data_IF_072858022238
#
_entry.id   IF_072858022238
#
_cell.length_a   1.000
_cell.length_b   1.000
_cell.length_c   1.000
_cell.angle_alpha   90.00
_cell.angle_beta   90.00
_cell.angle_gamma   90.00
#
_symmetry.space_group_name_H-M   'P 1'
#
loop_
_entity.id
_entity.type
_entity.pdbx_description
1 polymer ?
#
# COMPACT_ATOMS: atom_id res chain seq x y z
N UNK A 1 25.72 -0.14 -59.74
CA UNK A 1 26.22 -0.85 -59.55
C UNK A 1 25.20 -1.63 -57.75
N UNK A 2 25.02 -2.61 -58.12
CA UNK A 2 24.50 -3.31 -56.60
C UNK A 2 25.38 -4.56 -55.59
N UNK A 3 25.34 -3.26 -54.17
CA UNK A 3 26.60 -4.04 -53.40
C UNK A 3 25.80 -5.96 -53.28
N UNK A 4 27.14 -6.62 -53.83
CA UNK A 4 27.15 -8.09 -53.72
C UNK A 4 26.46 -8.36 -52.40
N UNK A 5 25.62 -9.48 -52.26
CA UNK A 5 24.92 -10.30 -51.08
C UNK A 5 26.06 -10.84 -50.14
N UNK A 6 26.41 -10.37 -49.31
CA UNK A 6 27.45 -10.71 -48.26
C UNK A 6 26.17 -11.50 -47.16
N UNK A 7 26.29 -12.72 -47.37
CA UNK A 7 25.83 -13.64 -46.62
C UNK A 7 26.17 -13.69 -44.95
N UNK A 8 27.43 -13.67 -44.55
CA UNK A 8 27.73 -13.85 -43.93
C UNK A 8 27.25 -12.73 -42.96
N UNK A 9 27.37 -11.62 -43.11
CA UNK A 9 26.99 -10.34 -42.78
C UNK A 9 25.63 -10.08 -42.43
N UNK A 10 24.65 -10.41 -43.31
CA UNK A 10 23.33 -10.86 -43.31
C UNK A 10 23.24 -11.93 -41.54
N UNK A 11 24.01 -12.99 -41.56
CA UNK A 11 23.90 -13.59 -40.69
C UNK A 11 24.35 -13.35 -38.95
N UNK A 12 24.95 -12.23 -39.10
CA UNK A 12 26.42 -11.29 -38.00
C UNK A 12 24.85 -10.27 -37.64
N UNK A 13 24.09 -10.09 -38.36
CA UNK A 13 23.33 -8.46 -38.24
C UNK A 13 21.99 -9.40 -37.45
N UNK A 14 21.56 -10.43 -37.79
CA UNK A 14 20.56 -10.82 -37.61
C UNK A 14 20.47 -11.88 -35.99
N UNK A 15 21.89 -12.89 -35.71
CA UNK A 15 22.31 -12.60 -34.20
C UNK A 15 22.47 -12.04 -33.24
N UNK A 16 23.01 -10.49 -33.77
CA UNK A 16 23.33 -9.55 -32.89
C UNK A 16 21.87 -8.87 -32.62
N UNK A 17 21.02 -8.78 -33.47
CA UNK A 17 19.72 -8.60 -33.50
C UNK A 17 18.98 -9.44 -32.09
N UNK A 18 19.28 -10.77 -32.47
CA UNK A 18 18.74 -11.79 -31.32
C UNK A 18 19.22 -11.53 -29.74
N UNK A 19 20.08 -11.26 -29.77
CA UNK A 19 20.97 -11.25 -28.47
C UNK A 19 20.23 -9.56 -28.07
N UNK A 20 20.26 -8.86 -28.64
CA UNK A 20 19.84 -7.60 -28.00
C UNK A 20 18.23 -7.60 -27.77
N UNK A 21 17.65 -8.85 -28.70
CA UNK A 21 16.04 -9.28 -27.55
C UNK A 21 16.23 -9.37 -26.26
N UNK A 22 17.19 -10.69 -26.53
CA UNK A 22 17.01 -10.97 -25.02
C UNK A 22 17.99 -10.46 -24.10
N UNK A 23 18.81 -9.60 -24.43
CA UNK A 23 19.32 -9.01 -23.35
C UNK A 23 17.98 -7.71 -22.96
N UNK A 24 17.33 -7.13 -23.79
CA UNK A 24 16.06 -6.32 -23.33
C UNK A 24 15.31 -7.11 -22.11
N UNK A 25 14.92 -8.53 -22.70
CA UNK A 25 13.92 -9.44 -21.99
C UNK A 25 14.39 -9.52 -20.86
N UNK A 26 15.51 -9.61 -20.55
CA UNK A 26 16.32 -10.11 -19.21
C UNK A 26 16.07 -8.78 -18.21
N UNK A 27 16.50 -7.65 -18.70
CA UNK A 27 16.39 -6.31 -18.19
C UNK A 27 14.59 -6.08 -17.93
N UNK A 28 13.77 -6.24 -18.53
CA UNK A 28 12.66 -6.12 -18.41
C UNK A 28 11.98 -7.25 -17.31
N UNK A 29 12.57 -8.12 -17.08
CA UNK A 29 12.42 -8.94 -16.12
C UNK A 29 12.57 -8.61 -14.83
N UNK A 30 14.26 -8.29 -14.58
CA UNK A 30 14.44 -7.47 -13.83
C UNK A 30 14.21 -6.30 -13.05
N UNK A 31 13.60 -5.68 -13.95
CA UNK A 31 12.81 -4.13 -13.36
C UNK A 31 11.17 -4.77 -12.68
N UNK A 32 10.61 -6.03 -13.56
CA UNK A 32 9.61 -6.41 -13.25
C UNK A 32 9.60 -6.91 -11.51
N UNK A 33 10.76 -7.53 -11.41
CA UNK A 33 11.03 -8.59 -10.23
C UNK A 33 10.87 -7.14 -9.40
N UNK A 34 12.34 -6.15 -9.71
CA UNK A 34 12.31 -5.62 -8.61
C UNK A 34 11.41 -4.15 -8.19
N UNK A 35 10.23 -3.93 -9.11
CA UNK A 35 8.90 -3.50 -8.72
C UNK A 35 7.77 -4.17 -7.94
N UNK A 36 8.24 -5.64 -8.23
CA UNK A 36 7.50 -6.98 -7.23
C UNK A 36 7.61 -6.52 -6.26
N UNK A 37 9.16 -6.93 -5.70
CA UNK A 37 9.65 -6.90 -4.30
C UNK A 37 9.37 -5.37 -3.62
N UNK A 38 9.45 -4.55 -4.62
CA UNK A 38 8.99 -3.20 -3.89
C UNK A 38 7.63 -2.75 -3.47
N UNK A 39 6.81 -3.59 -3.99
CA UNK A 39 5.41 -3.17 -4.27
C UNK A 39 5.04 -4.10 -3.21
N UNK A 40 5.52 -5.43 -2.78
CA UNK A 40 5.20 -6.28 -1.73
C UNK A 40 6.13 -5.89 -0.59
N UNK A 41 7.30 -5.48 -0.48
CA UNK A 41 7.73 -4.72 0.96
C UNK A 41 6.51 -3.26 1.58
N UNK A 42 5.80 -2.52 0.18
CA UNK A 42 4.52 -1.70 0.31
C UNK A 42 3.79 -2.13 1.18
N UNK A 43 2.86 -3.24 0.50
CA UNK A 43 1.89 -3.94 0.55
C UNK A 43 2.05 -4.90 2.36
N UNK A 44 3.47 -5.35 2.09
CA UNK A 44 3.43 -5.92 4.26
C UNK A 44 3.73 -5.11 5.09
N UNK A 45 3.44 -3.62 4.95
CA UNK A 45 3.25 -3.06 6.15
C UNK A 45 2.24 -3.38 7.11
N UNK A 46 2.98 -3.85 8.43
CA UNK A 46 1.69 -4.08 9.18
C UNK A 46 1.92 -6.28 9.05
N UNK A 47 2.88 -6.54 8.25
CA UNK A 47 2.72 -8.61 8.36
C UNK A 47 4.51 -8.32 8.94
N UNK A 48 4.23 -9.48 9.60
CA UNK A 48 5.45 -10.23 10.44
C UNK A 48 6.39 -11.01 9.20
N UNK A 49 7.25 -10.61 9.16
CA UNK A 49 8.74 -11.02 8.63
C UNK A 49 9.66 -12.69 9.60
N UNK A 50 9.60 -13.38 8.58
CA UNK A 50 10.58 -14.06 9.08
C UNK A 50 11.75 -13.82 9.23
N UNK A 51 12.93 -13.29 10.35
CA UNK A 51 14.36 -13.21 10.36
C UNK A 51 14.94 -14.58 10.31
N UNK A 52 16.29 -14.34 9.56
CA UNK A 52 16.93 -15.49 9.57
C UNK A 52 17.70 -15.59 11.51
N UNK A 53 17.59 -17.17 11.44
CA UNK A 53 18.05 -17.37 12.87
C UNK A 53 19.01 -17.02 13.10
N UNK A 54 19.22 -16.20 14.69
CA UNK A 54 19.97 -15.31 15.31
C UNK A 54 20.23 -14.97 16.36
N UNK A 55 18.84 -13.71 16.13
CA UNK A 55 18.36 -12.80 17.36
C UNK A 55 17.42 -12.45 18.01
N UNK A 56 17.39 -12.43 19.19
CA UNK A 56 16.23 -12.53 19.90
C UNK A 56 14.84 -12.50 19.43
N UNK A 57 13.95 -13.23 19.90
CA UNK A 57 12.19 -13.84 19.84
C UNK A 57 11.63 -12.60 19.62
N UNK A 58 11.81 -11.30 18.57
CA UNK A 58 10.46 -10.39 19.05
C UNK A 58 10.35 -10.14 17.50
N UNK A 59 9.36 -9.88 16.71
CA UNK A 59 9.22 -9.61 15.49
C UNK A 59 9.25 -7.93 15.58
N UNK A 60 10.28 -7.71 14.80
CA UNK A 60 10.27 -6.02 14.79
C UNK A 60 9.00 -5.32 13.77
N UNK A 61 8.23 -5.26 14.62
CA UNK A 61 6.66 -4.56 14.04
C UNK A 61 7.08 -3.25 14.04
N UNK A 62 7.14 -2.21 12.95
CA UNK A 62 7.03 -1.16 12.79
C UNK A 62 5.66 -0.78 13.50
N UNK A 63 5.96 0.03 14.67
CA UNK A 63 4.54 0.36 15.31
C UNK A 63 3.63 1.65 14.51
N UNK A 64 2.65 1.10 14.00
CA UNK A 64 1.72 2.44 13.83
C UNK A 64 1.72 3.76 14.22
N UNK A 65 1.47 4.36 13.52
CA UNK A 65 1.39 5.68 14.49
C UNK A 65 0.21 5.92 15.59
N UNK A 66 -0.74 5.22 15.55
CA UNK A 66 -1.72 4.99 16.02
C UNK A 66 -1.15 4.16 17.35
N UNK A 67 -0.46 3.22 17.31
CA UNK A 67 -0.19 2.59 18.30
C UNK A 67 0.96 3.07 19.21
N UNK A 68 1.84 3.41 18.54
CA UNK A 68 2.88 4.39 19.09
C UNK A 68 2.75 5.70 19.95
N UNK A 69 1.29 6.52 19.57
CA UNK A 69 0.57 7.58 20.00
C UNK A 69 0.10 6.91 21.46
N UNK A 70 -0.65 6.07 21.11
CA UNK A 70 -1.10 5.04 22.47
C UNK A 70 -0.40 4.95 23.55
N UNK A 71 1.13 4.25 23.22
CA UNK A 71 1.85 3.66 23.23
C UNK A 71 2.75 4.64 25.01
N UNK A 72 2.54 5.83 24.17
CA UNK A 72 3.10 7.27 24.66
C UNK A 72 1.95 7.93 25.56
N UNK A 73 1.34 7.05 25.46
CA UNK A 73 -0.12 7.77 26.48
C UNK A 73 -0.93 8.81 25.76
N UNK A 74 0.00 9.81 24.94
CA UNK A 74 -0.81 10.45 23.84
C UNK A 74 -2.39 10.70 23.14
N UNK A 75 -2.93 9.27 23.38
CA UNK A 75 -4.32 9.12 22.83
C UNK A 75 -4.91 8.66 24.21
N UNK A 76 -6.27 8.69 24.16
CA UNK A 76 -7.12 7.87 25.00
C UNK A 76 -7.48 6.77 24.94
N UNK A 77 -8.12 5.93 25.04
CA UNK A 77 -8.80 4.45 24.66
C UNK A 77 -9.90 4.71 23.63
N UNK A 78 -10.63 5.34 23.65
CA UNK A 78 -12.06 6.06 22.59
C UNK A 78 -11.09 7.08 21.46
N UNK A 79 -10.14 7.72 21.42
CA UNK A 79 -9.68 8.36 20.47
C UNK A 79 -8.73 7.46 19.32
N UNK A 80 -8.16 6.37 20.47
CA UNK A 80 -7.33 5.02 19.85
C UNK A 80 -8.71 4.38 18.77
N UNK A 81 -9.80 3.68 19.34
CA UNK A 81 -10.67 2.96 18.68
C UNK A 81 -11.49 3.76 17.89
N UNK A 82 -11.44 5.15 18.11
CA UNK A 82 -12.29 5.60 16.71
C UNK A 82 -10.97 6.14 15.70
N UNK A 83 -9.69 6.45 15.48
CA UNK A 83 -8.56 6.08 15.17
C UNK A 83 -8.70 4.98 14.17
N UNK A 84 -8.69 3.43 15.16
CA UNK A 84 -8.99 2.21 14.59
C UNK A 84 -9.87 2.36 13.61
N UNK A 85 -11.27 2.32 13.61
CA UNK A 85 -12.21 2.23 12.77
C UNK A 85 -11.95 3.42 11.72
N UNK A 86 -11.41 4.48 11.85
CA UNK A 86 -11.26 5.25 10.32
C UNK A 86 -9.93 4.62 9.77
N UNK A 87 -9.35 4.46 10.26
CA UNK A 87 -7.80 3.64 9.18
C UNK A 87 -8.28 2.18 8.47
N UNK A 88 -9.07 1.40 9.46
CA UNK A 88 -9.62 0.09 8.57
C UNK A 88 -10.20 0.64 7.76
N UNK A 89 -11.79 1.41 7.28
CA UNK A 89 -12.37 2.21 6.43
C UNK A 89 -11.51 2.47 5.50
N UNK A 90 -10.53 3.44 5.65
CA UNK A 90 -9.66 3.67 4.60
C UNK A 90 -8.86 2.87 4.52
N UNK A 91 -8.17 1.94 4.71
CA UNK A 91 -7.53 0.91 4.23
C UNK A 91 -8.25 -0.28 3.16
N UNK A 92 -9.24 -0.68 3.83
CA UNK A 92 -10.62 -1.18 3.02
C UNK A 92 -11.30 -0.26 1.93
N UNK A 93 -10.95 0.76 1.59
CA UNK A 93 -11.59 1.80 0.80
C UNK A 93 -10.70 1.98 -0.21
N UNK A 94 -9.21 1.86 0.27
CA UNK A 94 -8.26 2.40 -0.21
C UNK A 94 -7.17 1.37 -1.18
N UNK A 95 -8.15 0.01 -0.71
CA UNK A 95 -7.07 -1.71 -1.13
C UNK A 95 -7.89 -1.65 -2.50
N UNK A 96 -6.89 -0.87 -3.71
CA UNK A 96 -7.43 -1.47 -5.34
C UNK A 96 -7.41 -2.83 -5.04
N UNK A 97 -8.64 -3.19 -5.85
CA UNK A 97 -8.56 -4.87 -6.34
C UNK A 97 -7.75 -4.92 -7.32
N UNK A 98 -6.56 -5.91 -7.46
CA UNK A 98 -5.72 -6.43 -8.01
C UNK A 98 -6.77 -7.16 -8.95
N UNK A 99 -7.75 -6.60 -9.67
CA UNK A 99 -7.81 -7.27 -10.60
C UNK A 99 -6.59 -7.48 -11.72
N UNK A 100 -6.15 -9.09 -10.96
CA UNK A 100 -5.04 -9.21 -11.95
C UNK A 100 -5.57 -9.19 -13.22
N UNK A 101 -4.70 -8.71 -14.25
CA UNK A 101 -4.60 -8.34 -15.53
C UNK A 101 -5.11 -9.76 -15.96
N UNK A 102 -6.22 -9.66 -16.81
CA UNK A 102 -6.58 -10.69 -17.58
C UNK A 102 -5.49 -11.39 -18.36
N UNK A 103 -4.50 -10.70 -18.97
CA UNK A 103 -3.21 -11.19 -19.32
C UNK A 103 -1.89 -11.71 -18.55
N UNK A 104 -2.58 -11.90 -17.46
CA UNK A 104 -1.44 -12.74 -16.83
C UNK A 104 -2.28 -14.33 -16.47
N UNK A 105 -2.60 -14.78 -17.80
CA UNK A 105 -2.58 -15.95 -17.63
C UNK A 105 -1.32 -17.04 -17.61
N UNK A 106 -0.27 -17.11 -16.82
CA UNK A 106 0.23 -18.09 -17.08
C UNK A 106 0.49 -19.56 -16.90
N UNK A 107 0.54 -19.96 -18.24
CA UNK A 107 0.37 -21.76 -18.30
C UNK A 107 1.10 -22.37 -17.33
N UNK A 108 0.26 -22.72 -16.24
CA UNK A 108 0.60 -23.16 -14.69
C UNK A 108 -0.08 -22.92 -13.85
N UNK A 109 -0.96 -21.67 -13.92
CA UNK A 109 -1.58 -20.90 -12.39
C UNK A 109 -3.28 -21.54 -12.32
N UNK A 110 -3.32 -22.33 -10.91
CA UNK A 110 -4.47 -23.35 -10.54
C UNK A 110 -5.49 -22.92 -11.53
N UNK A 111 -6.46 -24.34 -11.78
CA UNK A 111 -7.58 -23.32 -12.85
C UNK A 111 -8.81 -22.66 -11.88
N UNK A 112 -9.03 -21.54 -12.23
CA UNK A 112 -9.96 -20.44 -11.11
C UNK A 112 -9.33 -19.46 -10.22
N UNK A 113 -9.27 -18.16 -10.93
CA UNK A 113 -9.15 -16.90 -10.19
C UNK A 113 -10.14 -17.08 -9.45
N UNK A 114 -9.93 -15.78 -8.07
CA UNK A 114 -11.11 -15.81 -7.36
C UNK A 114 -12.45 -15.65 -7.53
N UNK A 115 -13.12 -16.53 -6.84
CA UNK A 115 -15.01 -16.89 -7.26
C UNK A 115 -15.64 -15.56 -7.09
N UNK A 116 -16.77 -15.48 -8.20
CA UNK A 116 -17.53 -14.08 -8.75
C UNK A 116 -17.87 -13.87 -7.50
N UNK A 117 -18.79 -14.93 -6.10
CA UNK A 117 -18.96 -14.46 -5.05
C UNK A 117 -18.15 -13.82 -3.96
N UNK A 118 -16.71 -14.31 -3.80
CA UNK A 118 -15.49 -13.91 -3.35
C UNK A 118 -15.30 -12.15 -4.00
N UNK A 119 -15.32 -12.00 -5.29
CA UNK A 119 -15.32 -11.08 -5.69
C UNK A 119 -16.08 -9.85 -5.62
N UNK A 120 -17.47 -10.50 -5.64
CA UNK A 120 -18.80 -9.52 -4.72
C UNK A 120 -18.91 -8.97 -3.79
N UNK A 121 -18.59 -10.28 -3.03
CA UNK A 121 -18.38 -9.77 -1.14
C UNK A 121 -17.21 -8.68 -1.20
N UNK A 122 -16.35 -8.73 -1.66
CA UNK A 122 -15.02 -7.88 -1.64
C UNK A 122 -15.40 -6.50 -2.10
N UNK A 123 -16.35 -6.23 -3.11
CA UNK A 123 -16.38 -4.78 -3.97
C UNK A 123 -17.82 -4.68 -3.02
N UNK A 124 -18.89 -5.53 -2.83
CA UNK A 124 -19.84 -4.79 -1.50
C UNK A 124 -19.27 -4.27 -0.19
N UNK A 125 -18.10 -4.91 0.35
CA UNK A 125 -17.06 -4.48 1.94
C UNK A 125 -16.85 -3.49 1.10
N UNK A 126 -16.09 -2.98 -0.04
CA UNK A 126 -15.40 -1.98 -0.29
C UNK A 126 -16.05 -0.87 -0.47
N UNK A 127 -17.48 -0.50 -1.28
CA UNK A 127 -18.42 0.09 -1.15
C UNK A 127 -18.75 0.75 0.48
N UNK A 128 -19.12 -0.02 0.93
CA UNK A 128 -19.64 0.19 2.23
C UNK A 128 -18.06 1.13 3.12
N UNK A 129 -17.52 0.46 2.70
CA UNK A 129 -15.76 1.20 3.72
C UNK A 129 -16.29 2.95 3.26
N UNK A 130 -15.94 3.00 1.62
CA UNK A 130 -16.18 4.07 1.31
C UNK A 130 -16.94 4.98 1.38
N UNK A 131 -18.10 4.17 1.30
CA UNK A 131 -19.59 5.45 2.32
C UNK A 131 -19.25 5.71 3.66
N UNK A 132 -18.67 4.67 4.73
CA UNK A 132 -18.28 5.07 6.26
C UNK A 132 -17.59 6.11 6.49
N UNK A 133 -16.14 6.05 5.68
CA UNK A 133 -14.79 6.52 5.57
C UNK A 133 -15.48 8.29 4.66
N UNK A 134 -16.65 8.01 4.05
CA UNK A 134 -17.22 9.34 3.89
C UNK A 134 -18.08 10.24 4.52
N UNK A 135 -18.98 9.41 5.37
CA UNK A 135 -19.23 9.72 6.67
C UNK A 135 -18.17 10.49 7.81
N UNK A 136 -17.15 9.89 8.32
CA UNK A 136 -16.32 10.08 9.07
C UNK A 136 -15.40 11.66 8.22
N UNK A 137 -15.20 12.28 7.09
CA UNK A 137 -15.11 12.86 6.46
C UNK A 137 -16.05 14.20 6.63
N UNK A 138 -17.44 13.83 6.76
CA UNK A 138 -18.35 14.71 7.32
C UNK A 138 -18.42 15.47 8.71
N UNK A 139 -18.03 14.36 9.56
CA UNK A 139 -18.09 14.67 10.81
C UNK A 139 -16.86 15.79 11.22
N UNK A 140 -15.76 15.24 10.31
CA UNK A 140 -14.68 16.13 10.69
C UNK A 140 -14.91 17.69 9.96
N UNK A 141 -16.54 17.90 9.34
CA UNK A 141 -16.76 19.10 8.63
C UNK A 141 -16.14 19.26 7.40
N UNK A 142 -15.70 18.05 6.64
CA UNK A 142 -14.84 18.59 5.26
C UNK A 142 -13.19 19.02 5.59
N UNK A 143 -13.45 19.32 6.51
CA UNK A 143 -11.57 20.19 7.12
C UNK A 143 -10.62 19.66 6.51
N UNK A 144 -10.21 19.77 5.47
CA UNK A 144 -8.78 19.25 4.91
C UNK A 144 -7.56 18.72 6.09
N UNK A 145 -7.12 19.69 6.87
CA UNK A 145 -6.53 19.06 7.84
C UNK A 145 -6.29 18.18 8.87
N UNK A 146 -7.29 18.30 8.91
CA UNK A 146 -8.19 17.46 9.81
C UNK A 146 -8.54 15.34 9.49
N UNK A 147 -8.98 15.94 8.02
CA UNK A 147 -8.73 14.83 6.90
C UNK A 147 -7.29 14.30 6.83
N UNK A 148 -6.84 15.26 6.34
CA UNK A 148 -5.18 14.84 6.00
C UNK A 148 -4.20 14.15 7.65
N UNK A 149 -4.53 14.43 8.65
CA UNK A 149 -3.92 14.21 9.62
C UNK A 149 -4.28 12.96 9.61
N UNK A 150 -5.71 12.54 9.55
CA UNK A 150 -6.14 10.94 9.98
C UNK A 150 -6.06 10.07 8.91
N UNK A 151 -6.04 10.36 7.82
CA UNK A 151 -5.73 9.65 6.34
C UNK A 151 -3.80 9.23 6.50
N UNK A 152 -2.92 10.20 6.71
CA UNK A 152 -1.61 9.81 6.76
C UNK A 152 -1.25 9.10 8.49
N UNK A 153 -1.68 9.50 9.60
CA UNK A 153 -2.06 8.43 10.67
C UNK A 153 -2.66 7.12 10.84
N UNK A 154 -4.17 7.40 10.52
CA UNK A 154 -4.43 5.85 10.83
C UNK A 154 -4.83 5.43 9.42
N UNK A 155 -4.58 6.01 8.11
CA UNK A 155 -4.53 5.17 7.34
C UNK A 155 -3.70 4.39 6.72
N UNK A 156 -2.74 5.68 6.45
CA UNK A 156 -1.55 5.31 5.98
C UNK A 156 -0.34 4.48 6.97
N UNK A 157 -1.06 5.04 8.24
CA UNK A 157 -0.11 4.36 9.51
C UNK A 157 1.32 4.82 9.85
N UNK A 158 1.29 5.97 9.40
CA UNK A 158 2.21 6.76 9.47
C UNK A 158 2.55 7.31 10.55
N UNK A 159 3.93 7.45 11.33
CA UNK A 159 3.99 8.08 12.60
C UNK A 159 3.72 9.39 12.42
N UNK A 160 3.43 10.56 13.50
CA UNK A 160 3.34 11.88 13.61
C UNK A 160 4.71 12.18 12.72
N UNK A 161 5.94 12.19 12.90
CA UNK A 161 7.27 12.42 12.83
C UNK A 161 7.27 12.12 11.18
N UNK A 162 7.20 11.18 10.33
CA UNK A 162 6.94 10.70 8.99
C UNK A 162 6.04 11.76 7.76
N UNK A 163 4.29 11.50 8.52
CA UNK A 163 3.66 12.44 7.97
C UNK A 163 3.71 13.77 8.09
N UNK A 164 4.86 14.19 8.88
CA UNK A 164 5.10 16.03 8.74
C UNK A 164 6.29 15.90 8.35
N UNK A 165 6.82 15.67 8.07
CA UNK A 165 8.58 15.14 7.37
C UNK A 165 9.54 15.96 8.57
N UNK A 166 9.44 15.75 9.82
CA UNK A 166 9.96 16.76 10.59
C UNK A 166 9.41 16.76 12.39
N UNK A 167 10.09 17.12 13.39
CA UNK A 167 9.72 16.64 14.70
C UNK A 167 8.36 18.12 14.46
N UNK A 168 8.98 19.36 14.31
CA UNK A 168 7.88 20.04 14.77
C UNK A 168 6.66 19.92 13.75
N UNK A 169 6.57 19.80 12.52
CA UNK A 169 5.90 19.39 11.32
C UNK A 169 4.76 18.13 12.57
N UNK A 170 5.56 17.13 12.89
CA UNK A 170 4.86 16.25 13.55
C UNK A 170 4.12 16.46 14.70
N UNK A 171 4.66 17.28 15.50
CA UNK A 171 4.06 17.85 16.70
C UNK A 171 2.77 18.65 16.29
N UNK A 172 2.60 19.44 15.37
CA UNK A 172 1.60 20.16 15.03
C UNK A 172 0.47 19.14 14.31
N UNK A 173 1.04 18.27 13.90
CA UNK A 173 0.13 16.82 13.04
C UNK A 173 -0.32 16.49 14.10
N UNK A 174 0.21 15.65 15.42
CA UNK A 174 -0.24 15.10 16.28
C UNK A 174 -1.57 15.93 17.11
N UNK A 175 -1.43 17.41 17.33
CA UNK A 175 -2.18 17.82 18.06
C UNK A 175 -3.86 18.07 16.88
N UNK A 176 -3.23 18.51 15.68
CA UNK A 176 -5.02 18.19 15.05
C UNK A 176 -5.29 16.66 14.68
N UNK A 177 -4.18 16.01 15.17
CA UNK A 177 -5.19 14.48 14.64
C UNK A 177 -5.94 14.25 16.12
N UNK A 178 -5.31 15.02 17.27
CA UNK A 178 -6.26 14.90 18.64
C UNK A 178 -7.62 15.07 18.38
N UNK A 179 -7.75 16.20 17.79
CA UNK A 179 -8.45 17.35 17.64
C UNK A 179 -9.69 16.17 16.67
N UNK A 180 -9.00 15.99 15.63
CA UNK A 180 -10.31 14.96 14.65
C UNK A 180 -10.58 13.81 15.52
N UNK A 181 -9.46 12.76 16.02
CA UNK A 181 -10.43 12.02 16.94
C UNK A 181 -11.30 12.29 18.28
N UNK A 182 -10.96 13.44 18.48
CA UNK A 182 -12.14 13.73 19.64
C UNK A 182 -13.49 13.98 18.94
N UNK A 183 -13.17 14.31 17.94
CA UNK A 183 -14.66 14.84 16.88
C UNK A 183 -15.25 13.25 16.96
N UNK A 184 -14.46 12.66 16.34
CA UNK A 184 -14.71 11.55 15.73
C UNK A 184 -15.10 10.32 16.78
N UNK A 185 -14.65 10.57 17.92
CA UNK A 185 -15.13 9.60 19.84
C UNK A 185 -16.20 10.04 20.09
N UNK A 186 -16.35 11.82 19.47
CA UNK A 186 -17.69 11.83 20.16
C UNK A 186 -19.19 11.42 19.31
N UNK A 187 -18.59 11.05 18.27
CA UNK A 187 -19.98 10.65 17.29
C UNK A 187 -20.14 9.34 17.49
N UNK A 188 -21.43 8.67 17.32
CA UNK A 188 -22.00 7.47 17.53
C UNK A 188 -21.86 7.14 16.35
N UNK A 189 -21.52 5.75 16.02
CA UNK A 189 -20.96 5.18 15.51
C UNK A 189 -21.66 4.54 14.02
#
# INVERSE_FOLDING_TARGET
>A
MGRAYDPARATRERLLMLERREKARAQARAVTDGVAESVALSRSRGAAFAKEPGARDTPYRRQCGLDWLAKKGRLTARQLAAGERYGECYRLAAAEASIGSTLEVQPGSLPGGPSLAQVLRQGAGRKQAATRLALYRRQLLEQADLIGACDRICGQELTPREAGGGEREGLRLEAVLKVALDILAAAPP
#
